data_IF_402039736833
#
_entry.id   IF_402039736833
#
_cell.length_a   1.000
_cell.length_b   1.000
_cell.length_c   1.000
_cell.angle_alpha   90.00
_cell.angle_beta   90.00
_cell.angle_gamma   90.00
#
_symmetry.space_group_name_H-M   'P 1'
#
loop_
_entity.id
_entity.type
_entity.pdbx_description
1 polymer ?
#
# COMPACT_ATOMS: atom_id res chain seq x y z
N UNK A 1 -21.77 -27.32 2.98
CA UNK A 1 -20.62 -26.68 1.77
C UNK A 1 -20.50 -28.71 0.68
N UNK A 2 -20.75 -28.65 -0.40
CA UNK A 2 -20.31 -29.55 -1.31
C UNK A 2 -18.85 -29.09 -1.67
N UNK A 3 -18.16 -30.13 -2.29
CA UNK A 3 -17.49 -29.81 -3.04
C UNK A 3 -17.25 -30.36 -4.04
N UNK A 4 -17.03 -29.76 -5.26
CA UNK A 4 -17.07 -30.30 -6.53
C UNK A 4 -15.62 -30.25 -7.30
N UNK A 5 -14.69 -31.43 -8.09
CA UNK A 5 -14.10 -30.52 -9.30
C UNK A 5 -14.82 -30.83 -10.56
N UNK A 6 -13.88 -29.74 -11.27
CA UNK A 6 -14.82 -29.33 -12.73
C UNK A 6 -13.33 -28.55 -13.18
N UNK A 7 -13.24 -29.55 -14.26
CA UNK A 7 -11.92 -28.52 -15.11
C UNK A 7 -12.60 -28.18 -16.06
N UNK A 8 -13.73 -27.84 -16.13
CA UNK A 8 -13.85 -26.66 -16.92
C UNK A 8 -14.44 -25.48 -16.90
N UNK A 9 -13.93 -25.07 -15.54
CA UNK A 9 -14.19 -23.46 -15.04
C UNK A 9 -13.06 -22.64 -15.34
N UNK A 10 -12.40 -21.89 -16.21
CA UNK A 10 -11.35 -20.78 -16.00
C UNK A 10 -10.81 -20.12 -15.09
N UNK A 11 -11.22 -20.57 -13.38
CA UNK A 11 -10.71 -20.18 -12.53
C UNK A 11 -9.59 -20.83 -11.66
N UNK A 12 -9.28 -21.23 -10.63
CA UNK A 12 -8.37 -21.90 -10.11
C UNK A 12 -9.40 -22.38 -9.09
N UNK A 13 -10.66 -21.36 -8.85
CA UNK A 13 -11.78 -22.35 -7.38
C UNK A 13 -12.71 -21.28 -8.06
N UNK A 14 -14.26 -21.70 -7.44
CA UNK A 14 -15.50 -20.53 -7.18
C UNK A 14 -15.93 -20.95 -5.77
N UNK A 15 -16.49 -19.95 -5.16
CA UNK A 15 -17.28 -20.33 -4.25
C UNK A 15 -18.70 -20.20 -4.89
N UNK A 16 -20.14 -20.48 -4.73
CA UNK A 16 -21.07 -20.68 -5.07
C UNK A 16 -22.27 -20.47 -4.00
N UNK A 17 -22.63 -19.47 -3.11
CA UNK A 17 -23.34 -19.38 -1.83
C UNK A 17 -24.66 -19.82 -2.08
N UNK A 18 -25.01 -19.35 -3.13
CA UNK A 18 -26.77 -20.10 -3.39
C UNK A 18 -26.59 -21.55 -3.48
N UNK A 19 -25.62 -22.14 -3.89
CA UNK A 19 -25.82 -23.79 -4.00
C UNK A 19 -25.23 -24.18 -2.39
N UNK A 20 -24.31 -23.52 -1.49
CA UNK A 20 -23.55 -23.83 -0.84
C UNK A 20 -22.54 -24.90 -1.72
N UNK A 21 -22.01 -24.50 -2.87
CA UNK A 21 -21.10 -25.51 -3.56
C UNK A 21 -19.26 -24.75 -3.98
N UNK A 22 -18.81 -25.25 -3.66
CA UNK A 22 -17.22 -25.22 -4.34
C UNK A 22 -16.91 -26.05 -5.26
N UNK A 23 -16.18 -25.32 -6.27
CA UNK A 23 -16.37 -25.78 -7.59
C UNK A 23 -14.60 -25.55 -7.36
N UNK A 24 -13.58 -26.83 -7.34
CA UNK A 24 -12.33 -26.33 -7.68
C UNK A 24 -11.75 -27.12 -9.01
N UNK A 25 -10.82 -26.15 -10.23
CA UNK A 25 -9.87 -26.68 -11.10
C UNK A 25 -9.86 -28.12 -10.95
N UNK A 26 -8.70 -27.37 -10.08
CA UNK A 26 -7.75 -28.54 -9.42
C UNK A 26 -7.63 -28.61 -7.60
N UNK A 27 -7.52 -29.80 -7.24
CA UNK A 27 -7.59 -29.81 -5.87
C UNK A 27 -6.33 -29.11 -5.39
N UNK A 28 -5.62 -28.08 -5.13
CA UNK A 28 -4.34 -27.90 -4.82
C UNK A 28 -4.74 -26.68 -3.59
N UNK A 29 -3.77 -26.81 -2.17
CA UNK A 29 -4.08 -26.45 -1.17
C UNK A 29 -4.49 -24.87 -1.08
N UNK A 30 -3.99 -24.15 -1.90
CA UNK A 30 -3.91 -22.70 -1.57
C UNK A 30 -5.17 -22.23 -2.12
N UNK A 31 -5.66 -22.62 -3.67
CA UNK A 31 -7.22 -22.54 -3.73
C UNK A 31 -7.65 -23.29 -3.33
N UNK A 32 -7.92 -24.63 -2.31
CA UNK A 32 -8.91 -24.82 -1.50
C UNK A 32 -8.98 -23.85 -0.51
N UNK A 33 -7.97 -23.61 0.31
CA UNK A 33 -8.11 -22.64 1.37
C UNK A 33 -8.86 -21.55 1.27
N UNK A 34 -8.55 -20.84 0.01
CA UNK A 34 -9.08 -19.66 -0.32
C UNK A 34 -10.61 -19.91 -0.74
N UNK A 35 -11.00 -20.50 -1.05
CA UNK A 35 -12.49 -20.88 -1.70
C UNK A 35 -13.15 -21.14 0.08
N UNK A 36 -12.40 -22.09 0.79
CA UNK A 36 -13.00 -21.92 2.38
C UNK A 36 -13.30 -21.10 2.94
N UNK A 37 -12.74 -19.79 2.86
CA UNK A 37 -12.84 -18.56 3.66
C UNK A 37 -13.66 -17.84 2.61
N UNK A 38 -14.05 -17.29 1.75
CA UNK A 38 -15.13 -17.51 0.68
C UNK A 38 -16.56 -18.09 1.20
N UNK A 39 -16.45 -19.23 1.71
CA UNK A 39 -17.21 -20.33 2.06
C UNK A 39 -17.85 -20.04 3.46
N UNK A 40 -17.14 -19.45 4.17
CA UNK A 40 -16.83 -18.60 5.90
C UNK A 40 -17.93 -17.39 5.92
N UNK A 41 -17.79 -16.82 4.96
CA UNK A 41 -18.79 -15.49 4.83
C UNK A 41 -19.79 -16.42 4.05
N UNK A 42 -20.26 -16.90 3.02
CA UNK A 42 -21.21 -17.49 2.74
C UNK A 42 -22.29 -16.15 2.07
N UNK A 43 -24.10 -16.59 2.72
CA UNK A 43 -24.62 -15.71 2.16
C UNK A 43 -24.32 -14.02 2.33
N UNK A 44 -23.34 -14.27 3.18
CA UNK A 44 -22.61 -12.81 3.65
C UNK A 44 -21.45 -12.32 2.57
N UNK A 45 -21.05 -13.00 1.37
CA UNK A 45 -19.57 -12.60 0.60
C UNK A 45 -20.41 -11.00 0.37
N UNK A 46 -19.14 -10.10 0.78
CA UNK A 46 -19.24 -8.69 0.33
C UNK A 46 -18.81 -8.65 -1.21
N UNK A 47 -19.58 -7.69 -1.68
CA UNK A 47 -19.74 -7.23 -3.37
C UNK A 47 -18.41 -6.39 -3.93
N UNK A 48 -17.68 -5.93 -2.70
CA UNK A 48 -16.54 -5.15 -3.15
C UNK A 48 -15.57 -5.91 -2.89
N UNK A 49 -14.89 -6.21 -4.34
CA UNK A 49 -13.82 -7.03 -3.97
C UNK A 49 -12.29 -7.04 -3.79
N UNK A 50 -12.33 -5.62 -3.86
CA UNK A 50 -10.98 -5.01 -2.85
C UNK A 50 -11.34 -5.35 -1.31
N UNK A 51 -12.66 -5.56 -0.68
CA UNK A 51 -12.80 -6.27 0.28
C UNK A 51 -12.88 -7.97 0.48
N UNK A 52 -13.10 -8.56 -0.12
CA UNK A 52 -13.71 -9.74 -0.37
C UNK A 52 -12.52 -10.13 -0.81
N UNK A 53 -12.21 -10.33 -2.22
CA UNK A 53 -10.92 -11.52 -2.81
C UNK A 53 -9.84 -10.63 -1.70
N UNK A 54 -9.39 -9.53 -1.69
CA UNK A 54 -8.27 -9.17 -1.41
C UNK A 54 -8.21 -9.17 0.27
N UNK A 55 -8.99 -9.32 0.98
CA UNK A 55 -9.38 -10.12 2.39
C UNK A 55 -9.24 -11.30 2.41
N UNK A 56 -10.16 -12.36 1.83
CA UNK A 56 -9.68 -13.70 1.47
C UNK A 56 -7.87 -13.76 1.30
N UNK A 57 -7.12 -13.27 0.04
CA UNK A 57 -6.40 -13.49 0.11
C UNK A 57 -5.14 -13.07 1.23
N UNK A 58 -5.43 -12.01 1.79
CA UNK A 58 -4.75 -12.02 3.26
C UNK A 58 -4.79 -13.11 4.44
N UNK A 59 -5.76 -13.72 4.51
CA UNK A 59 -6.76 -14.44 5.39
C UNK A 59 -5.51 -15.81 4.83
N UNK A 60 -5.99 -16.40 3.40
CA UNK A 60 -5.30 -17.29 2.95
C UNK A 60 -4.24 -17.18 3.41
N UNK A 61 -2.90 -16.13 3.04
CA UNK A 61 -1.70 -16.17 3.34
C UNK A 61 -1.64 -16.31 4.98
N UNK A 62 -2.11 -16.08 5.69
CA UNK A 62 -2.01 -16.13 7.34
C UNK A 62 -2.64 -17.58 7.78
N UNK A 63 -3.35 -18.11 7.13
CA UNK A 63 -3.52 -19.68 7.33
C UNK A 63 -2.58 -20.67 7.16
N UNK A 64 -2.07 -20.29 6.00
CA UNK A 64 -0.42 -21.12 5.72
C UNK A 64 0.62 -20.77 6.57
N UNK A 65 0.82 -19.51 6.91
CA UNK A 65 1.69 -19.08 8.17
C UNK A 65 1.71 -19.28 9.47
N UNK A 66 0.08 -19.57 9.40
CA UNK A 66 0.19 -20.41 10.98
C UNK A 66 -0.13 -22.12 10.56
N UNK A 67 0.39 -22.75 9.60
CA UNK A 67 -0.15 -24.26 9.32
C UNK A 67 1.19 -24.93 9.05
N UNK A 68 1.99 -24.86 9.53
CA UNK A 68 3.70 -24.77 8.95
C UNK A 68 4.02 -26.35 8.31
N UNK A 69 2.85 -26.86 8.42
CA UNK A 69 2.94 -28.60 7.86
C UNK A 69 2.67 -28.40 6.25
N UNK A 70 2.06 -27.15 5.77
CA UNK A 70 1.70 -26.45 4.50
C UNK A 70 2.49 -25.88 3.79
N UNK A 71 3.47 -25.63 2.86
CA UNK A 71 3.63 -24.68 2.39
C UNK A 71 3.25 -23.78 1.30
N UNK A 72 2.88 -22.90 1.63
CA UNK A 72 2.33 -21.68 0.38
C UNK A 72 2.65 -21.80 -0.95
N UNK A 73 2.44 -22.26 -1.97
CA UNK A 73 3.20 -22.91 -2.89
C UNK A 73 4.07 -21.23 -4.02
N UNK A 74 3.54 -20.15 -3.60
CA UNK A 74 4.41 -19.06 -4.00
C UNK A 74 4.24 -17.96 -3.78
N UNK A 75 3.68 -17.98 -2.35
CA UNK A 75 3.39 -16.31 -1.33
C UNK A 75 3.95 -16.33 -0.26
N UNK A 76 4.76 -17.64 0.53
CA UNK A 76 4.61 -17.78 1.73
C UNK A 76 5.52 -16.26 2.46
N UNK A 77 4.38 -15.63 3.55
CA UNK A 77 5.04 -14.65 3.81
C UNK A 77 4.68 -13.56 2.91
N UNK A 78 3.82 -13.47 2.45
CA UNK A 78 3.66 -12.11 1.11
C UNK A 78 4.81 -12.14 0.72
N UNK A 79 5.32 -12.60 -0.47
CA UNK A 79 6.49 -13.12 -0.57
C UNK A 79 6.61 -12.54 -2.40
N UNK A 80 5.56 -12.31 -3.00
CA UNK A 80 5.09 -11.80 -4.16
C UNK A 80 5.84 -10.65 -4.49
N UNK A 81 6.54 -10.61 -5.63
CA UNK A 81 6.76 -9.00 -6.28
C UNK A 81 5.79 -8.22 -6.35
N UNK A 82 4.64 -8.53 -6.08
CA UNK A 82 3.64 -7.18 -6.18
C UNK A 82 3.19 -6.92 -4.87
N UNK A 83 3.58 -7.87 -3.16
CA UNK A 83 3.49 -7.74 -2.18
C UNK A 83 4.93 -6.87 -0.99
N UNK A 84 5.95 -7.13 -1.50
CA UNK A 84 7.03 -6.37 -1.25
C UNK A 84 7.27 -5.38 -1.70
N UNK A 85 6.48 -4.64 -3.07
CA UNK A 85 6.76 -3.17 -3.79
C UNK A 85 5.71 -2.68 -3.61
N UNK A 86 4.49 -2.56 -2.19
CA UNK A 86 3.13 -2.63 -2.06
C UNK A 86 2.99 -0.87 -2.10
N UNK A 87 4.49 -0.47 -1.35
CA UNK A 87 4.35 1.01 -1.42
C UNK A 87 4.63 1.99 -2.50
N UNK A 88 5.64 1.20 -3.83
CA UNK A 88 5.63 2.03 -5.20
C UNK A 88 4.27 1.73 -6.04
N UNK A 89 3.09 0.72 -5.77
CA UNK A 89 2.09 0.36 -6.05
C UNK A 89 0.78 1.21 -5.93
N UNK A 90 1.06 1.29 -4.61
CA UNK A 90 -0.28 2.27 -4.12
C UNK A 90 -0.14 4.15 -4.58
N UNK A 91 -1.21 4.06 -5.57
CA UNK A 91 -0.83 4.91 -6.19
C UNK A 91 -2.75 5.22 -7.03
N UNK A 92 -2.52 6.34 -6.83
CA UNK A 92 -4.40 6.68 -7.68
C UNK A 92 -4.78 5.91 -8.44
N UNK A 93 -3.79 5.71 -9.83
CA UNK A 93 -3.94 4.65 -10.66
C UNK A 93 -4.83 3.49 -10.82
N UNK A 94 -3.68 2.57 -9.38
CA UNK A 94 -4.19 1.29 -9.06
C UNK A 94 -5.98 1.11 -9.04
N UNK A 95 -5.91 1.77 -8.27
CA UNK A 95 -7.86 1.92 -8.16
C UNK A 95 -8.82 1.18 -9.22
N UNK A 96 -9.95 0.76 -8.66
CA UNK A 96 -10.87 0.26 -9.81
C UNK A 96 -12.08 0.73 -9.05
N UNK A 97 -13.21 1.11 -10.15
CA UNK A 97 -14.77 1.21 -10.05
C UNK A 97 -15.42 0.11 -9.21
N UNK A 98 -15.62 0.56 -8.30
CA UNK A 98 -16.59 -0.44 -7.29
C UNK A 98 -15.71 -1.23 -6.54
N UNK A 99 -14.43 -0.89 -6.54
CA UNK A 99 -13.04 -1.67 -5.87
C UNK A 99 -12.65 -2.74 -6.53
N UNK A 100 -13.14 -3.07 -8.23
CA UNK A 100 -13.18 -4.30 -8.82
C UNK A 100 -11.58 -4.69 -9.29
N UNK A 101 -10.69 -6.08 -8.50
CA UNK A 101 -9.21 -6.27 -8.59
C UNK A 101 -9.95 -7.07 -10.02
N UNK A 102 -10.58 -7.60 -10.64
CA UNK A 102 -11.02 -8.20 -11.91
C UNK A 102 -11.12 -6.89 -13.39
N UNK A 103 -11.37 -5.81 -12.57
CA UNK A 103 -12.24 -5.18 -13.89
C UNK A 103 -10.94 -4.72 -15.44
N UNK A 104 -9.62 -4.67 -14.71
CA UNK A 104 -9.02 -4.77 -15.67
C UNK A 104 -7.94 -5.94 -15.78
N UNK A 105 -8.09 -6.96 -17.16
CA UNK A 105 -7.03 -7.99 -16.67
C UNK A 105 -5.47 -7.97 -16.91
N UNK A 106 -5.09 -7.07 -17.61
CA UNK A 106 -3.61 -6.87 -16.95
C UNK A 106 -3.05 -6.36 -15.95
N UNK A 107 -3.99 -5.83 -15.27
CA UNK A 107 -4.03 -5.35 -13.31
C UNK A 107 -4.14 -6.40 -12.49
N UNK A 108 -5.27 -7.33 -12.82
CA UNK A 108 -5.78 -8.43 -11.88
C UNK A 108 -4.89 -8.83 -10.98
N UNK A 109 -3.75 -9.09 -11.61
CA UNK A 109 -2.90 -10.33 -10.10
C UNK A 109 -2.39 -9.06 -9.63
N UNK A 110 -2.08 -7.38 -9.94
CA UNK A 110 -1.42 -6.72 -9.09
C UNK A 110 -2.35 -6.34 -8.14
N UNK A 111 -3.43 -6.04 -8.39
CA UNK A 111 -4.88 -5.83 -7.78
C UNK A 111 -5.17 -6.60 -6.60
N UNK A 112 -4.99 -7.91 -7.26
CA UNK A 112 -5.10 -9.20 -5.83
C UNK A 112 -3.96 -9.29 -5.45
N UNK A 113 -2.55 -8.74 -5.40
CA UNK A 113 -1.55 -9.43 -4.47
C UNK A 113 -1.40 -7.97 -3.66
N UNK A 114 -1.36 -6.67 -4.13
CA UNK A 114 -1.62 -5.80 -3.72
C UNK A 114 -2.42 -5.33 -2.63
N UNK A 115 -4.14 -5.80 -2.68
CA UNK A 115 -5.00 -5.87 -2.41
C UNK A 115 -4.91 -6.82 -0.85
N UNK A 116 -4.71 -7.97 -1.02
CA UNK A 116 -4.16 -9.38 -0.14
C UNK A 116 -2.96 -8.39 0.91
N UNK A 117 -2.04 -7.71 0.61
CA UNK A 117 -1.08 -7.42 1.42
C UNK A 117 -1.42 -5.45 2.37
N UNK A 118 -2.58 -5.03 1.67
CA UNK A 118 -3.22 -4.20 2.36
C UNK A 118 -3.98 -4.47 3.35
N UNK A 119 -4.59 -6.06 3.96
CA UNK A 119 -5.23 -6.65 4.29
C UNK A 119 -4.81 -7.05 5.40
N UNK A 120 -3.39 -7.55 4.83
CA UNK A 120 -2.06 -8.39 5.89
C UNK A 120 -1.69 -6.89 7.06
N UNK A 121 -1.55 -6.18 6.52
CA UNK A 121 -0.96 -4.81 7.28
C UNK A 121 -1.76 -4.33 8.84
N UNK A 122 -3.11 -4.68 8.61
CA UNK A 122 -3.58 -4.44 10.48
C UNK A 122 -3.94 -5.82 10.81
N UNK A 123 -3.66 -7.04 10.08
CA UNK A 123 -3.24 -8.40 10.15
C UNK A 123 -2.33 -8.26 11.06
N UNK A 124 -1.06 -8.13 10.53
CA UNK A 124 0.41 -8.33 11.48
C UNK A 124 0.50 -7.48 12.64
N UNK A 125 0.11 -6.25 12.63
CA UNK A 125 -0.34 -5.40 13.54
C UNK A 125 -1.44 -6.12 15.14
N UNK A 126 -1.97 -6.92 14.70
CA UNK A 126 -2.86 -7.54 15.27
C UNK A 126 -3.94 -8.69 15.39
N UNK A 127 -3.35 -10.12 15.28
CA UNK A 127 -3.55 -11.11 14.47
C UNK A 127 -4.77 -11.67 15.04
N UNK A 128 -6.10 -10.94 15.59
CA UNK A 128 -6.94 -11.03 16.00
C UNK A 128 -7.79 -10.29 15.28
N UNK A 129 -7.10 -9.38 14.12
CA UNK A 129 -8.01 -8.55 13.46
C UNK A 129 -9.18 -9.20 12.31
N UNK A 130 -8.84 -9.98 11.61
CA UNK A 130 -10.24 -10.75 10.60
C UNK A 130 -11.02 -11.20 11.49
N UNK A 131 -10.60 -12.07 12.51
CA UNK A 131 -11.33 -12.39 13.65
C UNK A 131 -12.94 -11.50 13.96
N UNK A 132 -12.26 -10.62 14.61
CA UNK A 132 -12.75 -9.36 14.97
C UNK A 132 -13.86 -8.52 14.34
N UNK A 133 -13.19 -8.39 12.79
CA UNK A 133 -14.04 -7.97 11.63
C UNK A 133 -15.01 -8.60 11.63
N UNK A 134 -14.69 -9.78 10.87
CA UNK A 134 -16.30 -10.73 10.80
C UNK A 134 -17.19 -11.31 12.20
N UNK A 135 -16.61 -11.26 13.05
CA UNK A 135 -17.84 -10.93 13.92
C UNK A 135 -18.46 -9.76 14.05
N UNK A 136 -18.01 -8.51 13.84
CA UNK A 136 -18.64 -7.32 13.67
C UNK A 136 -19.18 -7.18 11.99
N UNK A 137 -19.32 -7.67 11.20
CA UNK A 137 -19.88 -8.35 9.86
C UNK A 137 -20.63 -9.31 10.07
N UNK A 138 -21.15 -10.11 10.66
CA UNK A 138 -21.39 -11.31 10.96
C UNK A 138 -22.59 -10.58 11.75
N UNK A 139 -22.76 -9.93 13.02
CA UNK A 139 -23.53 -9.62 14.49
C UNK A 139 -24.23 -8.19 13.28
N UNK A 140 -23.77 -7.57 12.14
CA UNK A 140 -24.57 -6.80 11.36
C UNK A 140 -25.52 -7.35 10.35
N UNK A 141 -24.75 -8.39 10.00
CA UNK A 141 -25.90 -9.16 8.57
C UNK A 141 -27.00 -9.90 9.40
N UNK A 142 -26.47 -10.45 10.31
CA UNK A 142 -27.54 -11.21 11.35
C UNK A 142 -29.06 -10.15 11.93
N UNK A 143 -28.74 -9.13 12.61
CA UNK A 143 -29.33 -7.95 12.86
C UNK A 143 -29.99 -7.49 11.74
N UNK A 144 -29.41 -7.29 10.13
CA UNK A 144 -29.88 -6.24 9.43
C UNK A 144 -29.89 -7.52 7.95
N UNK A 145 -30.35 -9.00 7.63
CA UNK A 145 -30.24 -8.81 6.62
C UNK A 145 -30.24 -8.72 5.16
N UNK A 146 -31.06 -8.23 5.41
CA UNK A 146 -31.71 -7.61 3.91
C UNK A 146 -31.09 -6.40 2.99
N UNK A 147 -29.74 -5.77 3.90
CA UNK A 147 -29.33 -4.73 3.63
C UNK A 147 -27.77 -5.31 3.62
N UNK A 148 -27.20 -5.23 2.22
CA UNK A 148 -25.83 -6.15 2.08
C UNK A 148 -24.92 -4.76 2.60
N UNK A 149 -23.67 -5.12 2.87
CA UNK A 149 -22.59 -4.27 3.66
C UNK A 149 -22.32 -3.52 2.45
N UNK A 150 -22.33 -2.20 2.60
CA UNK A 150 -21.68 -1.26 1.40
C UNK A 150 -19.86 -0.39 2.06
N UNK A 151 -19.52 0.22 1.75
CA UNK A 151 -18.22 0.41 1.76
C UNK A 151 -18.28 1.54 3.07
N UNK A 152 -18.94 2.20 3.16
CA UNK A 152 -19.29 3.33 4.26
C UNK A 152 -19.19 2.10 5.54
N UNK A 153 -19.96 1.25 5.26
CA UNK A 153 -20.80 0.44 6.27
C UNK A 153 -19.74 -0.14 6.70
N UNK A 154 -18.22 -0.95 5.89
CA UNK A 154 -17.21 -1.69 6.19
C UNK A 154 -16.56 -1.27 6.44
N UNK A 155 -15.76 0.14 6.21
CA UNK A 155 -14.77 1.05 6.46
C UNK A 155 -15.51 1.39 7.79
N UNK A 156 -16.34 1.44 8.37
CA UNK A 156 -16.69 1.95 9.80
C UNK A 156 -16.43 0.53 11.37
N UNK A 157 -16.63 -0.55 10.30
CA UNK A 157 -16.41 -1.70 10.76
C UNK A 157 -14.93 -2.08 11.12
N UNK A 158 -13.87 -1.57 9.70
CA UNK A 158 -12.79 -1.42 10.18
C UNK A 158 -12.17 -0.18 10.94
N UNK A 159 -13.09 0.87 11.09
CA UNK A 159 -11.93 2.21 12.05
C UNK A 159 -12.67 1.90 13.56
N UNK A 160 -13.49 0.81 13.62
CA UNK A 160 -13.81 0.84 15.29
C UNK A 160 -13.34 -0.72 15.47
N UNK A 161 -12.36 -1.86 14.45
CA UNK A 161 -11.69 -2.99 14.83
C UNK A 161 -10.20 -2.27 14.89
N UNK A 162 -9.41 -1.45 14.14
CA UNK A 162 -8.60 -1.37 14.68
C UNK A 162 -8.42 0.43 13.63
N UNK A 163 -8.68 0.94 15.34
CA UNK A 163 -8.42 2.22 14.98
C UNK A 163 -7.08 3.00 14.23
N UNK A 164 -6.04 2.39 15.16
CA UNK A 164 -4.95 2.70 14.49
C UNK A 164 -3.91 1.76 13.28
N UNK A 165 -3.53 2.30 12.24
CA UNK A 165 -1.94 1.67 11.58
C UNK A 165 -1.02 1.75 11.39
N UNK A 166 -0.59 1.88 11.44
CA UNK A 166 1.08 1.95 11.13
C UNK A 166 1.30 3.40 11.86
N UNK A 167 0.97 3.68 13.40
CA UNK A 167 0.75 4.43 13.61
C UNK A 167 0.00 5.92 13.39
N UNK A 168 -1.20 5.68 12.44
CA UNK A 168 -1.79 6.30 11.78
C UNK A 168 -3.08 6.37 12.16
N UNK A 169 -4.19 7.35 12.43
CA UNK A 169 -5.55 7.15 12.57
C UNK A 169 -5.64 6.15 11.49
N UNK A 170 -6.44 5.45 11.39
CA UNK A 170 -7.26 4.42 10.41
C UNK A 170 -8.21 5.44 9.48
N UNK A 171 -8.39 6.40 9.85
CA UNK A 171 -9.18 7.28 8.82
C UNK A 171 -7.83 7.90 7.65
N UNK A 172 -6.92 8.68 8.15
CA UNK A 172 -5.84 9.02 7.69
C UNK A 172 -5.12 7.85 6.73
N UNK A 173 -5.04 6.66 7.61
CA UNK A 173 -4.20 5.63 7.05
C UNK A 173 -5.15 4.75 5.51
N UNK A 174 -6.61 4.81 5.91
CA UNK A 174 -7.45 3.83 4.98
C UNK A 174 -7.49 4.98 3.64
N UNK A 175 -7.76 6.53 3.59
CA UNK A 175 -7.01 7.59 2.46
C UNK A 175 -5.80 7.27 1.69
N UNK A 176 -5.16 7.03 2.45
CA UNK A 176 -3.76 6.28 1.94
C UNK A 176 -3.58 5.42 0.93
N UNK A 177 -4.63 4.35 1.20
CA UNK A 177 -4.60 3.04 0.29
C UNK A 177 -5.28 3.60 -0.80
N UNK A 178 -4.94 3.68 -1.75
CA UNK A 178 -5.46 3.83 -3.27
C UNK A 178 -6.34 3.02 -3.43
N UNK A 179 -5.84 1.50 -3.68
CA UNK A 179 -6.40 0.49 -4.06
C UNK A 179 -8.06 0.54 -3.40
N UNK A 180 -8.73 0.99 -2.04
CA UNK A 180 -9.51 0.83 -1.56
C UNK A 180 -10.82 1.82 -2.25
N UNK A 181 -10.12 2.61 -2.70
CA UNK A 181 -10.57 3.83 -3.38
C UNK A 181 -11.73 3.14 -4.86
N UNK A 182 -12.99 3.40 -4.49
CA UNK A 182 -13.79 2.60 -5.06
C UNK A 182 -14.22 3.39 -6.68
N UNK A 183 -14.38 4.65 -6.19
CA UNK A 183 -14.76 5.47 -7.16
C UNK A 183 -13.34 6.59 -7.38
N UNK A 184 -12.50 5.75 -8.42
CA UNK A 184 -11.60 6.59 -8.72
C UNK A 184 -11.49 7.66 -9.93
N UNK A 185 -11.09 8.39 -10.71
CA UNK A 185 -11.31 9.55 -11.75
C UNK A 185 -11.43 8.60 -12.91
N UNK A 186 -12.13 8.77 -13.65
CA UNK A 186 -12.40 8.50 -15.40
C UNK A 186 -11.55 8.67 -15.99
N UNK A 187 -11.50 8.77 -17.29
CA UNK A 187 -10.53 8.90 -18.47
C UNK A 187 -8.85 8.06 -18.74
N UNK A 188 -8.18 8.92 -19.11
CA UNK A 188 -7.30 7.94 -20.33
C UNK A 188 -5.90 8.15 -18.83
N UNK A 189 -5.35 6.77 -18.10
CA UNK A 189 -4.68 6.33 -17.50
C UNK A 189 -3.20 5.84 -18.15
N UNK A 190 -1.89 6.42 -17.36
CA UNK A 190 -0.73 5.81 -17.35
C UNK A 190 -0.27 5.00 -16.10
N UNK A 191 0.23 3.82 -16.29
CA UNK A 191 0.51 3.54 -14.59
C UNK A 191 1.37 2.91 -14.76
N UNK A 192 2.65 2.83 -14.42
CA UNK A 192 3.97 2.27 -14.64
C UNK A 192 3.88 0.77 -13.27
N UNK A 193 4.39 -0.29 -13.67
CA UNK A 193 4.43 -1.58 -12.30
C UNK A 193 6.16 -1.65 -12.03
N UNK A 194 6.54 -1.66 -10.83
CA UNK A 194 7.50 -1.09 -10.28
C UNK A 194 8.44 -2.27 -10.24
N UNK A 195 7.84 -3.20 -10.00
CA UNK A 195 9.11 -4.34 -9.86
C UNK A 195 9.24 -5.10 -11.75
N UNK A 196 8.58 -5.06 -12.29
CA UNK A 196 8.78 -5.27 -13.87
C UNK A 196 9.09 -4.44 -15.32
N UNK A 197 8.92 -3.20 -14.98
CA UNK A 197 9.35 -2.11 -15.84
C UNK A 197 8.24 -2.01 -16.93
N UNK A 198 6.86 -2.45 -16.69
CA UNK A 198 6.26 -2.52 -17.17
C UNK A 198 5.33 -0.99 -17.03
N UNK A 199 4.21 -0.46 -18.79
CA UNK A 199 3.90 0.85 -18.87
C UNK A 199 2.21 0.15 -19.29
N UNK A 200 1.49 0.22 -17.97
CA UNK A 200 0.22 0.21 -19.25
C UNK A 200 -0.75 1.72 -19.00
N UNK A 201 -1.37 1.18 -20.43
CA UNK A 201 -2.49 2.40 -20.86
C UNK A 201 -3.58 2.00 -21.01
N UNK A 202 -4.65 2.98 -19.91
CA UNK A 202 -5.98 1.84 -20.46
C UNK A 202 -6.70 3.58 -19.99
N UNK A 203 -8.18 3.25 -21.27
CA UNK A 203 -9.33 4.14 -20.64
C UNK A 203 -10.18 4.04 -19.23
N UNK A 204 -10.20 4.61 -18.67
CA UNK A 204 -11.37 4.32 -17.35
C UNK A 204 -12.74 4.95 -17.85
N UNK A 205 -14.03 4.09 -18.53
CA UNK A 205 -14.94 4.51 -18.41
C UNK A 205 -15.58 5.13 -16.98
N UNK A 206 -17.23 6.03 -17.35
CA UNK A 206 -18.25 6.27 -16.42
C UNK A 206 -18.62 5.44 -15.90
N UNK A 207 -18.84 4.09 -16.52
CA UNK A 207 -19.52 2.77 -16.15
C UNK A 207 -18.96 2.11 -15.34
N UNK A 208 -17.53 2.23 -15.24
CA UNK A 208 -16.47 1.47 -14.28
C UNK A 208 -15.61 0.64 -15.18
N UNK A 209 -15.70 0.55 -16.44
CA UNK A 209 -14.60 -0.70 -17.71
C UNK A 209 -13.76 0.10 -17.75
N UNK A 210 -12.55 -0.83 -17.73
CA UNK A 210 -11.39 -0.60 -18.20
C UNK A 210 -10.70 -1.04 -19.51
N UNK A 211 -10.55 0.11 -20.18
CA UNK A 211 -10.28 -0.37 -21.72
C UNK A 211 -8.63 -0.34 -21.86
N UNK A 212 -8.35 -1.69 -21.96
CA UNK A 212 -6.85 -1.25 -22.54
C UNK A 212 -6.69 -0.55 -23.95
N UNK A 213 -5.33 0.65 -24.48
CA UNK A 213 -5.22 0.95 -24.64
C UNK A 213 -4.38 0.38 -26.24
N UNK A 214 -4.83 -0.65 -26.77
CA UNK A 214 -4.28 -1.31 -27.57
C UNK A 214 -3.54 -0.34 -29.04
N UNK A 215 -2.18 -0.73 -29.45
CA UNK A 215 -1.51 -0.46 -30.27
C UNK A 215 -0.90 1.36 -30.14
N UNK A 216 -1.54 1.83 -28.75
CA UNK A 216 -1.03 3.21 -28.91
C UNK A 216 0.46 3.74 -28.40
N UNK A 217 1.00 4.40 -29.22
CA UNK A 217 2.81 4.92 -29.42
C UNK A 217 2.87 5.27 -27.61
N UNK A 218 4.00 4.49 -26.94
CA UNK A 218 4.31 5.27 -25.59
C UNK A 218 5.90 5.60 -25.62
N UNK A 219 6.46 6.45 -25.27
CA UNK A 219 7.61 6.83 -25.03
C UNK A 219 7.90 6.88 -23.54
N UNK A 220 9.59 6.37 -23.46
CA UNK A 220 9.97 6.08 -21.82
C UNK A 220 11.12 6.64 -21.97
N UNK A 221 11.42 6.91 -20.68
CA UNK A 221 13.03 7.09 -20.78
C UNK A 221 13.59 6.86 -19.21
N UNK A 222 14.83 6.29 -19.23
CA UNK A 222 15.95 5.77 -17.97
C UNK A 222 16.59 6.38 -17.49
N UNK A 223 16.10 7.47 -16.55
CA UNK A 223 17.16 8.38 -16.03
C UNK A 223 17.95 7.65 -14.40
N UNK A 224 19.35 7.39 -14.71
CA UNK A 224 20.04 7.30 -13.10
C UNK A 224 20.05 8.30 -11.95
N UNK A 225 20.47 7.78 -11.17
CA UNK A 225 20.48 8.58 -10.24
C UNK A 225 21.27 9.97 -9.98
N UNK A 226 22.41 9.88 -11.00
CA UNK A 226 22.67 11.51 -11.33
C UNK A 226 22.11 11.94 -12.33
N UNK A 227 21.00 12.07 -12.33
CA UNK A 227 19.57 12.57 -13.82
C UNK A 227 20.80 12.35 -15.02
N UNK A 228 21.28 11.54 -15.37
CA UNK A 228 21.96 10.98 -16.80
C UNK A 228 20.56 10.50 -17.45
N UNK A 229 20.18 10.37 -18.42
CA UNK A 229 19.59 9.46 -19.36
C UNK A 229 20.41 8.56 -19.96
N UNK A 230 20.35 7.02 -19.61
CA UNK A 230 20.91 6.08 -19.62
C UNK A 230 20.09 4.86 -20.55
N UNK A 231 18.98 4.61 -20.86
CA UNK A 231 18.62 4.59 -22.63
C UNK A 231 17.25 5.25 -22.71
N UNK A 232 16.48 5.27 -23.58
CA UNK A 232 15.21 5.72 -24.01
C UNK A 232 14.54 5.00 -25.31
N UNK A 233 13.75 5.26 -25.43
CA UNK A 233 12.76 4.89 -26.62
C UNK A 233 11.08 5.00 -26.60
N UNK A 234 11.11 3.96 -27.85
CA UNK A 234 9.01 4.18 -28.37
C UNK A 234 8.75 3.02 -28.39
N UNK A 235 7.89 2.60 -27.96
CA UNK A 235 7.17 1.36 -28.44
C UNK A 235 5.69 1.23 -28.61
N UNK A 236 4.74 0.45 -28.61
CA UNK A 236 3.34 0.30 -28.43
C UNK A 236 2.77 -0.53 -27.84
N UNK A 237 1.57 0.31 -27.00
CA UNK A 237 0.99 -0.88 -26.49
C UNK A 237 0.51 -2.40 -26.84
N UNK A 238 0.79 -3.60 -25.89
CA UNK A 238 -0.22 -4.94 -26.53
C UNK A 238 -1.20 -4.83 -26.52
N UNK A 239 -1.66 -5.80 -26.92
CA UNK A 239 -3.55 -6.54 -26.90
C UNK A 239 -3.75 -6.07 -25.58
N UNK A 240 -3.08 -6.44 -24.74
CA UNK A 240 -3.71 -5.51 -23.15
C UNK A 240 -3.08 -4.31 -22.85
N UNK A 241 -3.05 -3.43 -24.03
CA UNK A 241 -2.98 -2.15 -23.23
C UNK A 241 -1.77 -1.97 -22.69
N UNK A 242 -0.22 -2.87 -22.77
CA UNK A 242 0.67 -2.53 -21.99
C UNK A 242 2.11 -2.77 -22.84
N UNK A 243 3.44 -2.43 -22.30
CA UNK A 243 4.82 -2.61 -22.87
C UNK A 243 5.81 -2.62 -21.83
N UNK A 244 6.34 -3.76 -21.87
CA UNK A 244 7.74 -3.95 -21.11
C UNK A 244 9.05 -2.96 -21.29
N UNK A 245 9.58 -2.30 -20.84
CA UNK A 245 11.00 -1.65 -21.05
C UNK A 245 12.39 -2.49 -20.76
N UNK A 246 11.95 -3.48 -19.78
CA UNK A 246 12.88 -4.02 -18.51
C UNK A 246 14.30 -4.46 -19.70
N UNK A 247 14.07 -5.25 -21.10
CA UNK A 247 15.18 -4.89 -21.64
C UNK A 247 16.50 -4.25 -22.03
N UNK A 248 16.16 -2.84 -21.62
CA UNK A 248 16.61 -1.26 -21.91
C UNK A 248 17.68 -1.25 -20.70
N UNK A 249 17.24 -1.78 -19.95
CA UNK A 249 17.98 -1.73 -18.18
C UNK A 249 19.39 -1.79 -18.30
N UNK A 250 20.34 -1.34 -18.14
CA UNK A 250 21.60 -1.70 -18.15
C UNK A 250 21.63 -2.83 -17.28
N UNK A 251 22.45 -4.30 -17.66
CA UNK A 251 22.33 -5.56 -16.41
C UNK A 251 23.48 -5.29 -15.31
N UNK A 252 24.34 -4.12 -16.06
CA UNK A 252 25.53 -3.72 -14.86
C UNK A 252 24.98 -2.50 -14.00
N UNK A 253 24.20 -2.01 -13.58
CA UNK A 253 23.22 -0.80 -13.06
C UNK A 253 23.01 -1.84 -11.91
N UNK A 254 23.50 -0.36 -10.92
CA UNK A 254 23.09 -0.94 -9.57
C UNK A 254 22.59 0.61 -8.90
N UNK A 255 21.55 0.63 -8.27
CA UNK A 255 21.22 2.26 -7.84
C UNK A 255 19.58 2.58 -7.74
N UNK A 256 19.02 4.00 -7.86
CA UNK A 256 17.97 4.29 -8.28
C UNK A 256 17.98 4.57 -9.62
N UNK A 257 16.88 4.16 -10.45
CA UNK A 257 16.27 4.34 -11.37
C UNK A 257 15.11 5.09 -11.35
N UNK A 258 15.01 6.49 -12.46
CA UNK A 258 13.80 6.94 -12.91
C UNK A 258 12.92 6.79 -14.01
N UNK A 259 11.99 6.10 -14.39
CA UNK A 259 11.65 6.00 -15.41
C UNK A 259 10.17 6.92 -15.42
N UNK A 260 10.33 7.62 -16.84
CA UNK A 260 9.63 8.74 -17.54
C UNK A 260 8.92 7.92 -18.26
N UNK A 261 7.28 7.99 -18.31
CA UNK A 261 7.03 7.37 -19.40
C UNK A 261 5.76 8.32 -19.75
N UNK A 262 5.84 8.55 -21.04
CA UNK A 262 4.79 9.20 -21.40
C UNK A 262 3.83 8.95 -23.18
N UNK A 263 2.42 9.24 -23.20
CA UNK A 263 1.83 8.89 -24.67
C UNK A 263 0.47 10.13 -24.47
N UNK A 264 0.61 10.53 -25.57
CA UNK A 264 -0.58 11.44 -26.47
C UNK A 264 -1.76 10.59 -25.94
N UNK A 265 -2.57 11.30 -25.52
CA UNK A 265 -4.11 10.68 -25.42
C UNK A 265 -5.49 11.66 -25.75
N UNK A 266 -6.22 11.66 -26.47
CA UNK A 266 -7.50 12.45 -26.62
C UNK A 266 -7.88 13.51 -25.82
N UNK A 267 -7.49 13.30 -24.10
CA UNK A 267 -7.43 14.45 -23.16
C UNK A 267 -6.00 15.13 -23.20
N UNK A 268 -5.24 14.53 -23.91
CA UNK A 268 -3.75 15.54 -23.92
C UNK A 268 -2.43 14.26 -23.58
N UNK A 269 -1.30 14.74 -23.27
CA UNK A 269 -0.57 14.48 -22.71
C UNK A 269 -0.60 13.66 -21.26
N UNK A 270 -0.44 12.50 -20.99
CA UNK A 270 -0.08 11.53 -20.20
C UNK A 270 1.26 11.56 -19.79
N UNK A 271 1.57 12.00 -18.40
CA UNK A 271 3.14 11.53 -18.27
C UNK A 271 2.81 10.98 -16.30
N UNK A 272 3.72 9.44 -16.56
CA UNK A 272 3.86 9.09 -15.38
C UNK A 272 5.49 8.90 -14.95
N UNK A 273 5.92 9.44 -13.75
CA UNK A 273 7.44 9.37 -13.64
C UNK A 273 7.15 8.83 -12.12
N UNK A 274 7.88 7.65 -12.32
CA UNK A 274 8.14 6.33 -11.25
C UNK A 274 9.94 6.26 -10.69
N UNK A 275 10.18 6.41 -9.54
CA UNK A 275 11.48 5.82 -8.76
C UNK A 275 11.44 4.99 -8.77
N UNK A 276 12.43 3.70 -8.69
CA UNK A 276 12.56 2.16 -8.37
C UNK A 276 14.05 2.23 -7.95
N UNK A 277 14.27 1.19 -6.69
CA UNK A 277 15.86 0.57 -7.10
C UNK A 277 15.88 -0.45 -7.82
N UNK A 278 17.07 -0.46 -8.63
CA UNK A 278 17.68 -1.69 -8.98
C UNK A 278 18.98 -2.07 -8.29
N UNK A 279 18.73 -3.12 -7.62
CA UNK A 279 19.21 -4.17 -6.52
C UNK A 279 20.44 -5.20 -7.10
N UNK A 280 21.48 -5.15 -7.50
CA UNK A 280 21.77 -6.74 -7.91
C UNK A 280 21.60 -7.91 -7.47
N UNK A 281 21.65 -7.56 -5.90
CA UNK A 281 20.88 -8.93 -5.12
C UNK A 281 19.69 -9.18 -5.18
N UNK A 282 18.77 -8.20 -5.76
CA UNK A 282 17.41 -8.16 -5.79
C UNK A 282 16.43 -7.63 -4.68
N UNK A 283 17.71 -6.98 -3.89
CA UNK A 283 16.54 -6.08 -2.23
C UNK A 283 16.64 -7.41 -1.47
N UNK A 284 16.55 -6.88 -0.10
CA UNK A 284 16.69 -7.87 1.01
C UNK A 284 16.56 -7.11 2.46
N UNK A 285 15.38 -7.65 2.94
CA UNK A 285 15.36 -6.99 4.08
C UNK A 285 14.41 -6.04 4.21
N UNK A 286 14.40 -5.24 4.58
CA UNK A 286 14.21 -3.77 4.33
C UNK A 286 14.91 -3.02 3.41
N UNK A 287 14.32 -2.33 2.40
CA UNK A 287 15.31 -1.79 0.71
C UNK A 287 14.75 -0.69 0.58
N UNK A 288 15.08 -0.08 -0.39
CA UNK A 288 14.05 1.24 -0.66
C UNK A 288 14.73 2.29 -1.37
N UNK A 289 14.28 3.70 -1.43
CA UNK A 289 14.54 4.81 -2.44
C UNK A 289 14.43 5.69 -1.75
N UNK A 290 15.58 7.28 -1.57
CA UNK A 290 14.37 8.29 -1.10
C UNK A 290 14.37 9.22 -2.27
N UNK A 291 13.38 10.29 -1.77
CA UNK A 291 12.89 11.05 -2.94
C UNK A 291 14.13 11.89 -2.95
N UNK A 292 14.25 12.79 -4.31
CA UNK A 292 15.24 13.66 -4.09
C UNK A 292 16.71 13.82 -3.92
N UNK A 293 16.98 12.92 -3.25
CA UNK A 293 18.54 12.45 -2.61
C UNK A 293 18.77 11.17 -2.77
N UNK A 294 20.59 11.22 -2.77
CA UNK A 294 21.10 10.08 -3.48
C UNK A 294 21.86 9.19 -2.18
N UNK A 295 22.68 10.09 -1.31
CA UNK A 295 23.29 10.01 -0.17
C UNK A 295 22.80 10.41 1.56
N UNK A 296 22.89 9.74 2.11
CA UNK A 296 22.72 9.65 3.57
C UNK A 296 22.77 8.24 4.12
N UNK A 297 21.68 8.98 5.40
CA UNK A 297 21.76 7.58 6.54
C UNK A 297 20.15 7.53 6.63
N UNK A 298 19.53 5.97 6.60
CA UNK A 298 18.53 5.72 7.27
C UNK A 298 18.80 4.66 8.24
N UNK A 299 17.54 5.11 9.24
CA UNK A 299 17.92 4.31 10.11
C UNK A 299 16.32 3.20 10.39
N UNK A 300 16.67 2.24 10.40
CA UNK A 300 14.99 1.39 10.57
C UNK A 300 15.21 0.85 11.76
N UNK A 301 14.06 0.92 13.16
CA UNK A 301 13.63 0.48 14.14
C UNK A 301 13.26 -0.41 14.29
N UNK A 302 12.71 -2.21 14.78
CA UNK A 302 11.77 -2.68 14.86
C UNK A 302 10.70 -2.24 15.77
N UNK A 303 9.38 -1.95 15.98
CA UNK A 303 9.06 -1.94 17.11
C UNK A 303 8.28 -2.85 17.92
N UNK A 304 8.04 -3.61 16.84
CA UNK A 304 7.49 -4.96 17.92
C UNK A 304 8.15 -6.10 18.35
N UNK A 305 9.54 -6.52 17.77
CA UNK A 305 10.46 -7.20 18.20
C UNK A 305 11.90 -6.58 19.03
N UNK A 306 11.52 -6.67 20.10
CA UNK A 306 13.05 -5.77 21.07
C UNK A 306 14.28 -6.72 21.26
N UNK A 307 14.12 -8.14 20.37
CA UNK A 307 15.74 -8.69 20.12
C UNK A 307 16.54 -8.45 19.08
N UNK A 308 15.47 -7.88 18.32
CA UNK A 308 15.97 -7.11 16.54
C UNK A 308 16.86 -5.81 17.18
N UNK A 309 17.99 -5.59 16.86
CA UNK A 309 18.65 -4.02 17.32
C UNK A 309 18.19 -2.51 16.19
N UNK A 310 17.87 -2.18 16.33
CA UNK A 310 17.84 -0.60 15.30
C UNK A 310 19.49 -1.03 14.44
N UNK A 311 19.17 -0.92 12.99
CA UNK A 311 20.02 -0.89 11.84
C UNK A 311 20.39 0.59 11.62
N UNK A 312 21.40 1.19 11.45
CA UNK A 312 21.69 2.36 10.06
C UNK A 312 22.32 1.98 8.85
N UNK A 313 21.63 2.05 7.74
CA UNK A 313 22.32 1.93 6.79
C UNK A 313 22.41 2.94 5.85
N UNK A 314 23.11 2.42 5.00
CA UNK A 314 23.92 3.97 4.35
C UNK A 314 22.75 3.88 3.07
N UNK A 315 22.07 5.02 2.35
CA UNK A 315 22.03 5.56 1.04
C UNK A 315 22.84 5.69 0.50
N UNK A 316 22.67 4.89 -0.98
CA UNK A 316 24.58 5.22 -2.01
C UNK A 316 23.44 5.17 -3.19
N UNK A 317 23.91 6.06 -4.20
CA UNK A 317 23.32 6.31 -5.16
C UNK A 317 21.53 5.93 -5.49
N UNK A 318 21.03 6.36 -4.29
CA UNK A 318 19.57 6.87 -4.18
C UNK A 318 18.92 5.64 -3.67
N UNK A 319 19.55 4.52 -2.89
CA UNK A 319 19.30 3.21 -2.28
C UNK A 319 19.94 2.87 -1.21
N UNK A 320 19.01 1.59 -0.60
CA UNK A 320 18.95 1.69 0.42
C UNK A 320 19.52 -0.13 1.03
N UNK A 321 19.65 -0.58 1.80
CA UNK A 321 19.28 -2.15 2.00
C UNK A 321 19.75 -2.61 3.33
N UNK A 322 18.62 -3.12 3.76
CA UNK A 322 18.94 -3.58 5.36
C UNK A 322 18.36 -4.77 5.51
N UNK A 323 19.44 -6.19 4.95
CA UNK A 323 18.90 -7.28 4.88
C UNK A 323 18.38 -8.32 6.33
N UNK A 324 19.12 -7.27 7.68
CA UNK A 324 18.87 -7.98 9.17
C UNK A 324 17.34 -8.26 9.17
N UNK A 325 16.32 -7.46 8.09
CA UNK A 325 14.85 -7.52 8.34
C UNK A 325 14.15 -8.17 7.46
N UNK A 326 15.18 -9.05 7.09
CA UNK A 326 14.30 -9.98 5.86
C UNK A 326 13.53 -11.01 6.60
N UNK A 327 13.71 -11.66 7.64
CA UNK A 327 12.49 -12.84 8.49
C UNK A 327 12.47 -12.05 9.46
N UNK A 328 12.18 -10.96 9.83
CA UNK A 328 11.44 -9.78 10.70
C UNK A 328 10.60 -9.47 10.47
N UNK A 329 9.05 -10.09 10.89
CA UNK A 329 7.57 -9.17 10.85
C UNK A 329 7.37 -8.38 11.88
N UNK A 330 6.52 -7.09 11.48
CA UNK A 330 6.04 -6.57 12.64
C UNK A 330 5.82 -5.14 11.77
N UNK A 331 5.65 -4.24 12.84
CA UNK A 331 5.64 -2.56 12.87
C UNK A 331 7.61 -2.38 12.92
N UNK A 332 8.09 -1.02 11.98
CA UNK A 332 9.10 -1.04 11.94
C UNK A 332 9.04 0.95 12.03
N UNK A 333 9.93 1.87 12.46
CA UNK A 333 10.08 3.00 12.10
C UNK A 333 11.29 2.97 11.24
N UNK A 334 11.16 4.13 10.48
CA UNK A 334 11.65 4.58 9.11
C UNK A 334 12.11 5.69 9.43
N UNK A 335 13.36 6.13 9.58
CA UNK A 335 13.97 7.64 10.18
C UNK A 335 14.95 7.77 8.92
N UNK A 336 14.98 9.32 8.04
CA UNK A 336 16.14 9.61 7.89
C UNK A 336 16.10 11.22 7.74
N UNK A 337 17.15 11.40 8.08
CA UNK A 337 17.82 12.63 7.95
C UNK A 337 18.53 13.70 6.51
N UNK A 338 17.35 14.35 5.60
CA UNK A 338 17.83 15.19 4.56
C UNK A 338 18.90 16.35 5.29
N UNK A 339 19.68 16.66 4.03
CA UNK A 339 20.54 18.05 3.90
C UNK A 339 19.54 18.73 4.12
N UNK A 340 19.83 19.73 5.12
CA UNK A 340 19.01 20.89 5.41
C UNK A 340 18.24 20.81 6.40
N UNK A 341 18.66 19.75 7.15
CA UNK A 341 17.57 19.80 8.40
C UNK A 341 15.93 19.35 7.94
N UNK A 342 15.71 18.51 7.18
CA UNK A 342 14.39 17.89 6.94
C UNK A 342 14.71 16.48 7.68
N UNK A 343 13.74 15.99 8.61
CA UNK A 343 13.70 14.76 9.27
C UNK A 343 12.36 14.33 8.73
N UNK A 344 12.68 12.88 8.05
CA UNK A 344 11.67 11.89 7.65
C UNK A 344 11.55 10.68 8.56
N UNK A 345 10.27 10.85 9.65
CA UNK A 345 9.83 9.28 10.23
C UNK A 345 8.54 8.90 10.19
N UNK A 346 8.30 7.75 9.85
CA UNK A 346 7.19 6.99 9.35
C UNK A 346 7.12 4.98 10.06
N UNK A 347 5.93 5.41 10.67
CA UNK A 347 5.70 3.59 10.66
C UNK A 347 5.46 2.64 9.31
N UNK A 348 6.15 1.82 9.15
CA UNK A 348 5.06 1.10 8.07
C UNK A 348 5.61 -0.28 9.16
N UNK A 349 4.69 -1.68 8.43
CA UNK A 349 4.26 -2.88 8.70
C UNK A 349 4.11 -3.92 7.76
N UNK A 350 5.92 -4.35 7.38
CA UNK A 350 5.26 -5.81 6.84
C UNK A 350 5.78 -6.93 7.47
N UNK A 351 5.53 -8.58 6.80
CA UNK A 351 5.33 -9.42 6.83
C UNK A 351 6.75 -10.05 7.40
N UNK A 352 6.99 -11.32 7.19
CA UNK A 352 8.52 -11.88 7.16
C UNK A 352 8.99 -12.31 6.35
N UNK A 353 8.92 -11.49 5.61
CA UNK A 353 9.19 -11.46 3.75
C UNK A 353 10.43 -9.60 3.61
N UNK A 354 11.04 -9.77 2.35
CA UNK A 354 11.47 -8.66 1.82
C UNK A 354 10.45 -7.44 1.70
N UNK A 355 10.88 -6.39 1.87
CA UNK A 355 10.07 -5.08 1.65
C UNK A 355 10.51 -3.65 1.20
N UNK A 356 9.79 -3.22 0.33
CA UNK A 356 10.12 -1.43 -0.64
C UNK A 356 9.34 -0.90 -0.15
N UNK A 357 10.96 0.29 1.07
CA UNK A 357 10.13 1.57 1.23
C UNK A 357 10.32 2.69 0.29
N UNK A 358 9.75 3.28 0.22
CA UNK A 358 9.69 5.10 -0.63
C UNK A 358 10.19 5.95 0.54
N UNK A 359 11.14 6.74 0.75
CA UNK A 359 11.28 7.86 1.81
C UNK A 359 11.02 8.87 0.84
N UNK A 360 9.85 9.16 1.67
CA UNK A 360 9.37 10.49 0.41
C UNK A 360 9.75 11.90 1.58
N UNK A 361 10.49 12.62 1.01
CA UNK A 361 10.01 14.03 1.42
C UNK A 361 9.09 14.38 1.62
N UNK A 362 8.34 14.10 3.48
CA UNK A 362 6.84 14.77 2.98
C UNK A 362 7.15 15.95 4.28
N UNK A 363 7.32 17.07 3.44
CA UNK A 363 7.68 18.49 4.60
C UNK A 363 6.11 18.27 5.46
N UNK A 364 4.98 17.85 4.93
CA UNK A 364 3.89 17.64 5.73
C UNK A 364 3.62 16.85 6.77
N UNK A 365 3.36 16.80 8.12
CA UNK A 365 2.49 16.04 9.24
C UNK A 365 1.62 16.48 9.88
N UNK A 366 0.93 15.49 10.54
CA UNK A 366 -0.58 15.86 10.67
C UNK A 366 -0.82 15.24 12.20
N UNK A 367 -1.43 16.67 12.88
CA UNK A 367 -1.89 16.05 14.15
C UNK A 367 -2.75 14.55 14.18
N UNK A 368 -2.51 14.02 14.96
CA UNK A 368 -3.22 12.62 15.06
C UNK A 368 -4.39 12.57 15.81
N UNK A 369 -2.96 13.46 17.16
CA UNK A 369 -4.09 13.16 19.01
C UNK A 369 -4.31 12.42 19.02
N UNK A 370 -3.76 10.85 19.11
CA UNK A 370 -3.70 9.43 19.19
C UNK A 370 -3.66 9.36 20.74
N UNK A 371 -2.64 9.91 21.45
CA UNK A 371 -1.94 9.46 23.09
C UNK A 371 -2.93 10.95 23.78
N UNK A 372 -3.00 11.96 23.55
CA UNK A 372 -2.95 12.84 24.47
C UNK A 372 -3.38 14.30 23.45
N UNK A 373 -2.94 15.32 23.80
CA UNK A 373 -3.08 16.74 23.65
C UNK A 373 -1.61 17.41 23.43
N UNK A 374 -0.89 16.93 23.98
CA UNK A 374 0.30 17.46 23.98
C UNK A 374 1.10 17.43 22.49
N UNK A 375 1.70 18.90 22.45
CA UNK A 375 2.24 19.00 20.68
C UNK A 375 3.31 18.29 20.64
N UNK A 376 4.37 17.95 21.61
CA UNK A 376 5.32 17.22 22.14
C UNK A 376 5.39 15.84 22.30
N UNK A 377 4.19 15.00 22.30
CA UNK A 377 4.41 13.70 22.13
C UNK A 377 4.39 13.23 20.43
N UNK A 378 5.79 12.80 20.51
CA UNK A 378 5.60 12.40 18.87
C UNK A 378 4.89 11.36 18.57
N UNK A 379 4.08 10.76 19.46
CA UNK A 379 2.54 9.37 19.08
C UNK A 379 1.56 10.33 18.36
N UNK A 380 1.40 11.94 19.01
CA UNK A 380 0.10 12.62 18.35
C UNK A 380 0.53 13.21 16.80
N UNK A 381 1.47 12.98 16.18
CA UNK A 381 1.52 13.60 14.85
C UNK A 381 1.68 12.07 13.80
N UNK A 382 1.50 12.25 12.72
CA UNK A 382 1.55 11.01 11.61
C UNK A 382 2.68 10.81 11.19
N UNK A 383 4.07 11.00 11.64
CA UNK A 383 5.36 11.13 11.11
C UNK A 383 6.10 10.53 12.61
N UNK A 384 4.91 10.21 13.83
CA UNK A 384 5.67 9.63 14.78
C UNK A 384 6.65 10.63 15.66
N UNK A 385 7.14 11.88 15.19
CA UNK A 385 8.20 12.13 15.36
C UNK A 385 7.10 13.98 15.69
N UNK A 386 7.70 14.81 16.53
CA UNK A 386 7.63 16.55 16.95
C UNK A 386 7.74 17.14 15.69
N UNK A 387 6.75 17.86 15.50
CA UNK A 387 7.11 18.86 13.95
C UNK A 387 8.57 19.81 14.75
N UNK A 388 9.50 19.96 13.49
CA UNK A 388 10.57 20.85 13.56
C UNK A 388 10.82 22.17 12.36
N UNK A 389 11.76 23.00 12.56
CA UNK A 389 11.64 23.55 11.45
C UNK A 389 11.57 23.58 9.79
N UNK A 390 11.55 22.64 9.84
CA UNK A 390 11.32 21.68 8.43
C UNK A 390 9.89 21.42 8.08
N UNK A 391 9.09 21.32 8.82
CA UNK A 391 8.05 20.24 9.05
C UNK A 391 6.68 21.19 8.62
N UNK A 392 6.08 21.18 7.49
CA UNK A 392 4.55 21.83 7.25
C UNK A 392 3.61 20.96 8.45
N UNK A 393 3.03 21.80 9.30
CA UNK A 393 1.89 20.61 10.00
C UNK A 393 0.74 21.18 9.70
N UNK A 394 -0.44 20.23 9.69
CA UNK A 394 -1.30 19.90 9.24
C UNK A 394 -2.18 19.95 10.90
N UNK A 395 -3.02 20.76 11.09
CA UNK A 395 -4.17 20.25 11.84
C UNK A 395 -5.20 19.77 11.44
N UNK A 396 -5.87 18.34 11.42
CA UNK A 396 -6.99 17.79 10.59
C UNK A 396 -8.01 18.51 11.98
N UNK A 397 -9.43 18.43 11.33
CA UNK A 397 -10.68 18.25 12.66
C UNK A 397 -11.14 16.74 12.63
N UNK A 398 -11.26 16.25 13.83
CA UNK A 398 -11.51 14.96 14.51
C UNK A 398 -10.41 13.79 15.06
N UNK A 399 -9.83 14.43 15.26
CA UNK A 399 -8.46 13.71 15.96
C UNK A 399 -8.96 13.52 17.40
N UNK A 400 -9.03 12.48 17.94
CA UNK A 400 -9.24 12.17 19.52
C UNK A 400 -9.14 12.98 20.78
N UNK A 401 -8.11 13.47 20.31
CA UNK A 401 -7.45 14.37 21.32
C UNK A 401 -7.35 16.32 20.90
N UNK A 402 -7.36 17.11 21.30
CA UNK A 402 -7.52 18.46 20.87
C UNK A 402 -5.70 18.84 21.20
N UNK A 403 -4.91 19.89 19.52
CA UNK A 403 -3.77 20.25 19.68
C UNK A 403 -3.40 21.11 20.70
N UNK A 404 -2.55 21.10 22.06
CA UNK A 404 -2.42 21.62 22.51
C UNK A 404 -0.90 21.84 22.47
N UNK A 405 -0.57 23.39 22.22
CA UNK A 405 1.52 23.75 22.74
C UNK A 405 1.49 23.93 24.24
N UNK A 406 1.64 23.35 25.16
CA UNK A 406 2.14 23.89 26.07
C UNK A 406 3.99 23.40 26.36
N UNK A 407 4.61 23.79 25.74
CA UNK A 407 6.11 24.07 25.50
C UNK A 407 6.49 25.33 24.19
N UNK A 408 8.04 25.53 23.82
CA UNK A 408 8.22 26.15 22.72
C UNK A 408 7.81 25.18 21.47
N UNK A 409 6.96 25.49 20.39
CA UNK A 409 7.06 24.66 19.28
C UNK A 409 7.90 25.38 18.19
N UNK A 410 8.15 24.32 17.27
CA UNK A 410 8.77 24.63 16.01
C UNK A 410 8.18 24.12 14.98
N UNK A 411 7.70 24.65 13.62
CA UNK A 411 7.52 23.84 12.39
C UNK A 411 7.89 24.99 11.46
N UNK A 412 7.97 24.59 10.12
CA UNK A 412 8.04 25.34 8.62
C UNK A 412 6.66 26.06 8.49
N UNK A 413 5.62 25.74 8.69
CA UNK A 413 4.13 26.33 8.51
C UNK A 413 3.34 25.34 9.47
N UNK A 414 1.79 25.89 9.88
CA UNK A 414 1.43 25.78 10.48
C UNK A 414 -0.25 25.72 9.88
N UNK A 415 -0.79 25.13 9.18
CA UNK A 415 -2.05 25.02 9.00
C UNK A 415 -3.50 24.30 9.49
N UNK A 416 -4.06 24.77 10.16
CA UNK A 416 -5.45 24.58 11.18
C UNK A 416 -6.19 24.56 9.96
N UNK A 417 -6.95 23.21 9.71
CA UNK A 417 -8.48 23.18 8.70
C UNK A 417 -9.54 23.79 10.01
N UNK A 418 -10.60 23.88 8.82
CA UNK A 418 -11.95 24.71 9.50
C UNK A 418 -12.57 23.62 10.67
N UNK A 419 -12.50 23.93 11.67
CA UNK A 419 -13.46 22.75 12.61
C UNK A 419 -12.26 22.37 13.69
N UNK A 420 -10.51 22.76 13.36
CA UNK A 420 -10.46 21.96 14.48
C UNK A 420 -9.94 23.40 15.07
N UNK A 421 -9.17 22.84 16.20
CA UNK A 421 -8.88 23.73 17.51
C UNK A 421 -7.20 23.36 18.11
N UNK A 422 -6.40 24.64 18.11
CA UNK A 422 -4.65 24.54 18.36
C UNK A 422 -5.07 25.77 20.03
N UNK A 423 -4.62 25.04 20.71
CA UNK A 423 -4.99 26.04 22.19
C UNK A 423 -3.05 26.01 22.35
N UNK A 424 -2.65 27.62 22.10
CA UNK A 424 -1.80 27.36 23.25
C UNK A 424 -1.64 27.63 24.75
N UNK A 425 -0.41 27.65 25.78
CA UNK A 425 -0.24 28.29 26.94
C UNK A 425 0.39 29.76 26.59
N UNK A 426 -0.26 30.68 27.29
CA UNK A 426 0.34 31.86 27.39
C UNK A 426 1.26 32.24 27.86
N UNK A 427 2.42 32.94 26.98
CA UNK A 427 3.29 33.15 27.06
C UNK A 427 4.41 31.95 25.87
N UNK A 428 3.65 31.00 25.42
CA UNK A 428 4.35 29.81 24.40
C UNK A 428 4.66 30.91 23.10
N UNK A 429 5.61 30.56 22.46
CA UNK A 429 6.39 30.74 21.13
C UNK A 429 6.10 29.62 20.51
N UNK A 430 5.22 29.60 18.78
CA UNK A 430 5.43 29.25 18.06
C UNK A 430 6.34 29.49 17.10
N UNK A 431 7.77 29.18 16.71
CA UNK A 431 7.92 29.59 15.43
C UNK A 431 7.99 28.89 14.54
N UNK A 432 7.53 29.87 13.31
CA UNK A 432 7.33 29.44 11.94
C UNK A 432 8.03 29.70 11.16
#
# INVERSE_FOLDING_TARGET
>A
MNIRKDTSIDYGGLYFPSLNEMVLHDPVADIFCHEIIHAFHDDWLMTISTYEEAMTRAIEVAVFNDLPEYLHPYDENHSSDFDYFYEGFNRPNIAAPGGSVYVNPSLLFLRYQVGSYLWAKPYIEDNNFFKRFNDSLYFRMQNNPLVPPNEASLRAIFARIKPVVEGLPNAIWYNKQFLLNTKPQNGFKLFQRINQFTIDHFYREANGNEIPQVGVPLSWELINYSNITIASGTGFASSLGWISVISNVPSSYNGKITVIASTESPDGLLRDTVERTLIASGGRGIFGIADGINDGEVTITPLDDTTVSAQTVTLSDGVFIAPEFETVKGQFRVSFVYPGCGHVSRIITKDASRYFVRIQNQPNTYWVGSVDSSWHNPMNWSGGAVPEECTDVIIAKGSPHGCVIDAPAICRRLTVQTGAVVNARQGIIVRL
#
